data_IF_991997985272
#
_entry.id   IF_991997985272
#
_cell.length_a   1.000
_cell.length_b   1.000
_cell.length_c   1.000
_cell.angle_alpha   90.00
_cell.angle_beta   90.00
_cell.angle_gamma   90.00
#
_symmetry.space_group_name_H-M   'P 1'
#
loop_
_entity.id
_entity.type
_entity.pdbx_description
1 polymer ?
#
# COMPACT_ATOMS: atom_id res chain seq x y z
N UNK A 1 -2.74 42.89 7.31
CA UNK A 1 -3.90 42.07 6.88
C UNK A 1 -3.44 41.47 5.26
N UNK A 2 -3.51 40.43 5.44
CA UNK A 2 -3.65 39.59 3.83
C UNK A 2 -3.83 40.48 2.65
N UNK A 3 -5.14 40.79 2.49
CA UNK A 3 -5.49 41.58 1.18
C UNK A 3 -4.51 43.14 0.43
N UNK A 4 -4.16 43.29 2.09
CA UNK A 4 -3.14 44.45 1.34
C UNK A 4 -1.31 44.21 1.43
N UNK A 5 -1.43 42.85 1.62
CA UNK A 5 -0.38 42.23 1.23
C UNK A 5 -0.16 41.64 -0.04
N UNK A 6 -0.90 40.69 -0.42
CA UNK A 6 -1.25 39.83 -1.20
C UNK A 6 -0.93 40.32 -2.74
N UNK A 7 -2.07 41.54 -3.51
CA UNK A 7 -1.20 42.26 -4.66
C UNK A 7 0.03 42.94 -4.89
N UNK A 8 0.25 43.49 -3.81
CA UNK A 8 1.71 44.32 -3.74
C UNK A 8 3.00 42.89 -3.69
N UNK A 9 3.13 42.10 -2.84
CA UNK A 9 3.74 41.08 -3.30
C UNK A 9 3.52 40.61 -4.55
N UNK A 10 2.47 40.23 -5.13
CA UNK A 10 2.11 39.50 -6.50
C UNK A 10 3.06 40.80 -7.53
N UNK A 11 2.47 42.37 -7.21
CA UNK A 11 3.23 43.09 -8.09
C UNK A 11 4.90 43.12 -8.15
N UNK A 12 5.33 42.98 -6.90
CA UNK A 12 6.50 43.17 -6.39
C UNK A 12 7.14 42.24 -6.87
N UNK A 13 6.62 41.16 -7.14
CA UNK A 13 7.50 40.00 -8.57
C UNK A 13 6.94 39.39 -9.49
N UNK A 14 6.54 40.82 -10.07
CA UNK A 14 5.89 40.71 -11.11
C UNK A 14 4.77 39.33 -11.78
N UNK A 15 4.19 39.01 -11.06
CA UNK A 15 3.00 37.85 -11.38
C UNK A 15 2.45 38.09 -11.96
N UNK A 16 2.33 36.70 -13.47
CA UNK A 16 1.57 37.52 -14.62
C UNK A 16 0.00 36.62 -13.97
N UNK A 17 -0.56 35.52 -13.46
CA UNK A 17 -1.28 34.49 -12.68
C UNK A 17 -1.13 34.65 -11.47
N UNK A 18 -1.52 35.24 -10.81
CA UNK A 18 -2.15 35.22 -9.39
C UNK A 18 -3.52 34.09 -9.13
N UNK A 19 -2.97 32.90 -8.89
CA UNK A 19 -4.19 31.72 -8.83
C UNK A 19 -3.84 31.10 -7.61
N UNK A 20 -4.99 31.71 -6.75
CA UNK A 20 -5.72 31.19 -5.57
C UNK A 20 -6.90 30.41 -5.56
N UNK A 21 -7.90 30.25 -4.80
CA UNK A 21 -9.56 29.27 -4.54
C UNK A 21 -10.39 29.88 -4.74
N UNK A 22 -11.22 29.31 -4.87
CA UNK A 22 -12.56 30.17 -4.79
C UNK A 22 -12.87 31.01 -3.79
N UNK A 23 -12.07 30.54 -2.22
CA UNK A 23 -12.85 31.83 -1.53
C UNK A 23 -12.17 33.13 -1.05
N UNK A 24 -11.75 33.58 -2.41
CA UNK A 24 -11.09 34.50 -2.43
C UNK A 24 -11.67 35.32 -3.44
N UNK A 25 -12.42 34.94 -3.99
CA UNK A 25 -13.30 35.50 -5.19
C UNK A 25 -13.82 37.10 -4.64
N UNK A 26 -14.51 36.57 -3.47
CA UNK A 26 -15.07 38.14 -2.78
C UNK A 26 -13.84 39.31 -2.55
N UNK A 27 -12.94 39.28 -2.43
CA UNK A 27 -11.11 39.71 -2.29
C UNK A 27 -10.81 40.42 -3.31
N UNK A 28 -11.09 39.83 -4.47
CA UNK A 28 -10.17 40.37 -6.09
C UNK A 28 -10.74 42.01 -6.20
N UNK A 29 -12.03 42.30 -5.86
CA UNK A 29 -12.32 43.86 -5.90
C UNK A 29 -11.68 44.65 -4.91
N UNK A 30 -10.87 44.55 -4.41
CA UNK A 30 -9.78 45.29 -3.40
C UNK A 30 -8.16 44.88 -3.57
N UNK A 31 -8.32 43.35 -4.05
CA UNK A 31 -6.83 42.79 -4.88
C UNK A 31 -6.65 44.12 -6.08
N UNK A 32 -7.55 43.97 -7.07
CA UNK A 32 -7.71 45.26 -8.28
C UNK A 32 -7.93 46.55 -7.93
N UNK A 33 -8.68 47.22 -7.28
CA UNK A 33 -8.58 48.44 -6.42
C UNK A 33 -6.95 48.67 -6.11
N UNK A 34 -6.35 47.57 -4.94
CA UNK A 34 -5.52 48.39 -4.49
C UNK A 34 -4.02 48.29 -5.78
N UNK A 35 -3.72 47.80 -6.59
CA UNK A 35 -2.91 47.67 -7.89
C UNK A 35 -3.62 48.93 -8.80
N UNK A 36 -4.34 49.09 -9.13
CA UNK A 36 -5.22 50.23 -9.58
C UNK A 36 -4.70 51.60 -8.97
N UNK A 37 -4.91 51.33 -7.64
CA UNK A 37 -4.42 52.70 -6.90
C UNK A 37 -3.07 53.35 -6.61
N UNK A 38 -2.54 52.44 -6.93
CA UNK A 38 -0.91 51.83 -6.83
C UNK A 38 -0.12 52.72 -7.75
N UNK A 39 -0.89 52.11 -8.65
CA UNK A 39 -0.46 52.44 -10.54
C UNK A 39 0.91 51.05 -10.47
N UNK A 40 0.88 50.14 -9.72
CA UNK A 40 1.82 49.05 -9.80
C UNK A 40 1.52 48.34 -10.78
N UNK A 41 2.83 46.73 -10.46
CA UNK A 41 2.27 46.16 -11.53
C UNK A 41 1.30 45.35 -11.81
N UNK A 42 0.73 45.34 -13.66
CA UNK A 42 -0.95 44.63 -12.94
C UNK A 42 -1.34 43.31 -12.98
N UNK A 43 -0.85 42.80 -11.51
CA UNK A 43 -0.96 41.49 -11.98
C UNK A 43 -2.28 40.71 -11.89
N UNK A 44 -2.64 39.91 -12.34
CA UNK A 44 -4.05 39.46 -12.45
C UNK A 44 -4.20 37.79 -11.43
N UNK A 45 -5.41 37.99 -10.85
CA UNK A 45 -6.34 37.15 -9.71
C UNK A 45 -6.77 36.13 -10.28
N UNK A 46 -7.01 34.46 -10.18
CA UNK A 46 -7.27 34.06 -10.95
C UNK A 46 -7.44 32.66 -9.57
N UNK A 47 -8.90 31.97 -9.98
CA UNK A 47 -9.47 30.86 -8.68
C UNK A 47 -10.18 29.91 -9.72
N UNK A 48 -9.50 28.66 -8.51
CA UNK A 48 -10.33 27.28 -8.87
C UNK A 48 -10.29 26.89 -7.48
N UNK A 49 -11.84 26.08 -8.06
CA UNK A 49 -12.03 25.14 -6.77
C UNK A 49 -10.68 24.00 -6.22
N UNK A 50 -10.97 24.38 -4.59
CA UNK A 50 -10.20 23.48 -4.09
C UNK A 50 -10.18 22.32 -4.01
N UNK A 51 -9.49 21.23 -3.84
CA UNK A 51 -9.58 20.14 -3.62
C UNK A 51 -10.10 19.61 -2.31
N UNK A 52 -11.12 18.57 -2.78
CA UNK A 52 -11.83 18.26 -1.74
C UNK A 52 -11.64 16.54 -1.89
N UNK A 53 -11.31 15.45 -0.37
CA UNK A 53 -11.47 14.20 -0.82
C UNK A 53 -12.61 13.23 -0.04
N UNK A 54 -12.83 12.20 -0.63
CA UNK A 54 -14.13 11.22 0.11
C UNK A 54 -12.91 10.84 1.25
N UNK A 55 -13.84 10.44 2.44
CA UNK A 55 -12.98 9.46 3.30
C UNK A 55 -11.80 9.84 4.30
N UNK A 56 -11.60 11.16 4.07
CA UNK A 56 -10.46 12.11 4.51
C UNK A 56 -10.99 13.54 4.91
N UNK A 57 -10.53 14.26 5.67
CA UNK A 57 -10.27 15.99 6.08
C UNK A 57 -9.09 16.51 5.80
N UNK A 58 -9.23 17.81 5.29
CA UNK A 58 -8.18 18.88 3.99
C UNK A 58 -8.08 20.31 5.01
N UNK A 59 -9.18 19.81 6.63
CA UNK A 59 -9.17 21.43 6.72
C UNK A 59 -7.85 21.46 8.15
N UNK A 60 -7.07 22.24 7.86
CA UNK A 60 -5.98 22.32 8.83
C UNK A 60 -6.23 22.17 10.59
N UNK A 61 -7.69 22.97 10.97
CA UNK A 61 -7.92 22.99 12.17
C UNK A 61 -8.31 21.71 12.22
N UNK A 62 -8.75 20.85 12.08
CA UNK A 62 -9.15 19.62 11.80
C UNK A 62 -8.09 18.46 12.14
N UNK A 63 -7.32 18.48 11.00
CA UNK A 63 -5.87 18.09 11.60
C UNK A 63 -5.36 17.91 12.38
N UNK A 64 -5.03 19.35 13.30
CA UNK A 64 -4.61 19.55 14.03
C UNK A 64 -4.75 19.22 15.18
N UNK A 65 -6.24 19.10 15.36
CA UNK A 65 -7.19 18.42 16.08
C UNK A 65 -6.63 16.73 16.48
N UNK A 66 -6.82 15.97 15.37
CA UNK A 66 -6.33 14.67 15.06
C UNK A 66 -4.64 14.29 16.20
N UNK A 67 -4.14 15.62 15.77
CA UNK A 67 -2.82 15.26 16.66
C UNK A 67 -2.73 15.70 17.54
N UNK A 68 -3.51 16.85 18.04
CA UNK A 68 -3.12 17.30 19.53
C UNK A 68 -3.89 15.91 20.39
N UNK A 69 -5.40 15.62 19.81
CA UNK A 69 -5.70 14.81 20.60
C UNK A 69 -5.36 12.93 20.63
N UNK A 70 -4.34 12.94 19.69
CA UNK A 70 -3.33 11.49 19.57
C UNK A 70 -3.95 10.67 18.81
N UNK A 71 -5.14 11.22 18.15
CA UNK A 71 -5.43 9.65 17.47
C UNK A 71 -4.80 9.63 15.62
N UNK A 72 -3.89 10.16 16.06
CA UNK A 72 -2.99 10.06 14.69
C UNK A 72 -1.25 10.43 15.54
N UNK A 73 -0.21 9.48 14.72
CA UNK A 73 1.13 9.55 15.61
C UNK A 73 1.76 10.99 15.46
N UNK A 74 1.15 12.04 14.24
CA UNK A 74 1.68 13.00 14.17
C UNK A 74 1.42 13.50 12.59
N UNK A 75 1.82 14.94 12.43
CA UNK A 75 1.48 15.62 11.00
C UNK A 75 1.85 14.75 10.10
N UNK A 76 2.87 13.54 9.99
CA UNK A 76 3.25 12.40 9.03
C UNK A 76 3.07 11.11 9.50
N UNK A 77 1.53 10.98 10.26
CA UNK A 77 1.01 9.56 10.39
C UNK A 77 0.73 9.09 9.14
N UNK A 78 0.94 7.81 8.23
CA UNK A 78 0.45 7.19 7.04
C UNK A 78 -0.69 7.73 6.61
N UNK A 79 -2.01 7.79 7.69
CA UNK A 79 -3.30 8.11 7.16
C UNK A 79 -3.77 9.79 7.07
N UNK A 80 -3.02 10.16 7.98
CA UNK A 80 -3.05 11.31 7.53
C UNK A 80 -3.68 12.33 6.03
N UNK A 81 -4.19 13.08 5.29
CA UNK A 81 -4.03 14.01 3.99
C UNK A 81 -2.47 14.67 3.74
N UNK A 82 -2.11 14.39 4.80
CA UNK A 82 -0.46 15.43 4.12
C UNK A 82 0.24 14.86 2.90
N UNK A 83 1.28 15.48 2.78
CA UNK A 83 1.85 15.34 1.62
C UNK A 83 3.19 14.58 2.36
N UNK A 84 3.49 15.00 3.90
CA UNK A 84 4.97 14.44 4.41
C UNK A 84 4.11 12.81 4.86
N UNK A 85 2.82 12.67 5.24
CA UNK A 85 1.98 11.23 5.49
C UNK A 85 1.85 10.50 4.16
N UNK A 86 1.95 11.31 2.99
CA UNK A 86 1.34 10.67 1.96
C UNK A 86 2.55 9.81 1.49
N UNK A 87 3.94 10.58 1.68
CA UNK A 87 5.31 10.27 1.34
C UNK A 87 5.46 9.10 2.19
N UNK A 88 5.13 9.26 3.76
CA UNK A 88 5.77 8.06 4.64
C UNK A 88 4.67 6.90 4.37
N UNK A 89 3.92 6.82 3.99
CA UNK A 89 3.23 5.68 3.51
C UNK A 89 3.82 4.92 2.82
N UNK A 90 4.39 5.51 1.79
CA UNK A 90 4.78 5.27 0.47
C UNK A 90 4.58 5.53 -1.10
N UNK A 91 3.54 7.09 -0.93
CA UNK A 91 2.95 7.33 -2.42
C UNK A 91 3.98 7.81 -2.79
N UNK A 92 4.43 7.76 -4.47
CA UNK A 92 5.20 7.94 -5.25
C UNK A 92 4.89 9.28 -5.76
N UNK A 93 6.06 10.23 -6.01
CA UNK A 93 5.11 11.73 -6.22
C UNK A 93 4.71 11.85 -7.42
N UNK A 94 5.20 10.72 -8.30
CA UNK A 94 4.54 10.56 -9.89
C UNK A 94 3.08 10.43 -9.77
N UNK A 95 2.93 9.10 -8.74
CA UNK A 95 1.56 9.51 -8.50
C UNK A 95 0.43 10.54 -8.38
N UNK A 96 0.75 11.55 -7.12
CA UNK A 96 0.61 12.59 -6.75
C UNK A 96 -0.02 13.53 -8.06
N UNK A 97 1.38 13.63 -8.48
CA UNK A 97 1.19 14.17 -9.95
C UNK A 97 0.22 14.05 -11.04
N UNK A 98 0.04 12.55 -11.21
CA UNK A 98 -1.08 12.19 -12.18
C UNK A 98 -2.42 12.35 -11.49
N UNK A 99 -2.28 11.99 -10.22
CA UNK A 99 -4.02 11.94 -9.74
C UNK A 99 -4.02 13.53 -10.18
N UNK A 100 -3.43 14.77 -9.63
CA UNK A 100 -3.72 16.22 -10.07
C UNK A 100 -4.08 16.52 -11.16
N UNK A 101 -3.40 15.74 -12.27
CA UNK A 101 -3.26 15.98 -13.50
C UNK A 101 -5.12 15.21 -14.36
N UNK A 102 -5.19 14.04 -13.48
CA UNK A 102 -6.93 13.43 -13.71
C UNK A 102 -7.79 14.47 -13.06
N UNK A 103 -7.25 14.69 -12.28
CA UNK A 103 -8.85 15.66 -11.81
C UNK A 103 -9.13 16.81 -12.34
N UNK A 104 -7.78 17.42 -12.97
CA UNK A 104 -7.95 18.81 -13.70
C UNK A 104 -8.73 20.06 -12.79
N UNK A 105 -8.48 20.86 -13.37
CA UNK A 105 -8.59 22.23 -12.70
C UNK A 105 -10.40 22.82 -13.30
N UNK A 106 -10.99 23.03 -12.81
CA UNK A 106 -11.96 23.40 -12.41
C UNK A 106 -12.57 24.77 -11.75
N UNK A 107 -13.91 25.29 -11.70
CA UNK A 107 -14.20 26.32 -11.22
C UNK A 107 -15.77 25.93 -10.20
N UNK A 108 -15.99 24.69 -10.33
CA UNK A 108 -16.77 23.98 -9.33
C UNK A 108 -16.26 23.14 -8.61
N UNK A 109 -17.06 22.62 -7.57
CA UNK A 109 -16.34 22.03 -5.92
C UNK A 109 -17.26 20.86 -6.69
N UNK A 110 -15.78 20.01 -6.31
CA UNK A 110 -16.28 18.31 -6.04
C UNK A 110 -15.09 17.79 -5.17
N UNK A 111 -16.10 16.43 -4.75
CA UNK A 111 -15.69 15.59 -4.08
C UNK A 111 -15.03 14.38 -4.73
N UNK A 112 -13.56 14.29 -4.79
CA UNK A 112 -13.33 13.27 -5.39
C UNK A 112 -12.95 11.98 -4.63
N UNK A 113 -13.27 10.94 -5.13
CA UNK A 113 -13.07 10.03 -4.40
C UNK A 113 -11.72 9.69 -4.22
N UNK A 114 -11.18 8.59 -2.99
CA UNK A 114 -9.98 8.45 -2.51
C UNK A 114 -9.19 7.45 -3.46
N UNK A 115 -10.74 6.06 -3.65
CA UNK A 115 -10.12 5.34 -4.92
C UNK A 115 -9.30 5.38 -5.86
N UNK A 116 -9.56 7.10 -6.44
CA UNK A 116 -9.03 7.43 -7.65
C UNK A 116 -7.44 7.79 -7.30
N UNK A 117 -7.18 8.15 -5.88
CA UNK A 117 -5.80 8.32 -5.85
C UNK A 117 -4.93 7.25 -5.66
N UNK A 118 -5.82 6.46 -4.92
CA UNK A 118 -5.01 4.97 -4.86
C UNK A 118 -4.73 4.39 -6.65
N UNK A 119 -5.60 4.58 -6.87
CA UNK A 119 -5.52 3.72 -8.56
C UNK A 119 -4.48 4.32 -9.24
N UNK A 120 -3.85 6.06 -9.22
CA UNK A 120 -3.21 6.27 -9.37
C UNK A 120 -1.51 5.85 -9.15
N UNK A 121 -1.85 5.39 -7.68
CA UNK A 121 -0.32 4.90 -6.98
C UNK A 121 0.01 3.49 -7.33
N UNK A 122 -1.19 2.79 -7.34
CA UNK A 122 -1.50 1.48 -8.03
C UNK A 122 -0.76 0.92 -9.53
N UNK A 123 -1.21 2.20 -10.31
CA UNK A 123 -0.52 1.72 -11.64
C UNK A 123 1.23 2.24 -11.52
N UNK A 124 0.92 3.17 -10.97
CA UNK A 124 2.67 3.68 -10.88
C UNK A 124 3.47 2.97 -10.26
N UNK A 125 3.62 1.70 -9.09
CA UNK A 125 3.98 0.66 -7.91
C UNK A 125 3.60 -0.28 -9.31
N UNK A 126 2.81 -0.83 -9.69
CA UNK A 126 2.91 -1.74 -10.62
C UNK A 126 4.25 -1.86 -11.80
N UNK A 127 4.24 -0.98 -11.72
CA UNK A 127 5.60 -0.65 -12.74
C UNK A 127 6.99 -0.62 -12.55
N UNK A 128 6.96 -0.10 -11.18
CA UNK A 128 8.43 0.53 -10.56
C UNK A 128 8.80 -0.81 -9.49
N UNK A 129 7.87 -1.04 -8.81
CA UNK A 129 7.79 -1.96 -7.18
C UNK A 129 8.66 -2.86 -7.85
N UNK A 130 9.62 -3.09 -6.96
CA UNK A 130 10.01 -4.63 -6.29
C UNK A 130 9.15 -5.69 -6.15
N UNK A 131 8.84 -7.06 -6.00
CA UNK A 131 8.56 -8.06 -5.84
C UNK A 131 9.12 -8.94 -5.32
N UNK A 132 9.03 -8.99 -4.23
CA UNK A 132 9.09 -10.11 -2.95
C UNK A 132 8.30 -10.73 -1.93
N UNK A 133 8.22 -11.79 -1.18
CA UNK A 133 7.94 -12.86 -0.89
C UNK A 133 7.93 -12.58 0.89
N UNK A 134 6.26 -11.72 1.47
CA UNK A 134 6.58 -11.79 3.02
C UNK A 134 5.25 -12.47 3.29
N UNK A 135 5.36 -13.26 4.12
CA UNK A 135 4.20 -14.19 5.13
C UNK A 135 3.99 -13.47 6.08
N UNK A 136 2.85 -13.10 6.36
CA UNK A 136 2.35 -11.84 7.34
C UNK A 136 1.60 -13.12 8.65
N UNK A 137 0.37 -14.25 8.38
CA UNK A 137 0.13 -15.02 9.17
C UNK A 137 0.63 -16.57 8.65
N UNK A 138 1.71 -16.75 9.94
CA UNK A 138 2.94 -18.26 9.28
C UNK A 138 2.07 -19.77 9.53
N UNK A 139 2.01 -20.04 8.54
CA UNK A 139 1.58 -21.87 9.21
C UNK A 139 3.14 -22.15 7.82
N UNK A 140 3.71 -23.25 8.50
CA UNK A 140 5.03 -23.96 8.57
C UNK A 140 4.00 -25.33 7.47
N UNK A 141 5.09 -25.28 7.03
CA UNK A 141 5.01 -26.71 5.61
C UNK A 141 6.64 -27.76 5.96
N UNK A 142 6.44 -28.94 5.80
CA UNK A 142 7.69 -29.57 5.73
C UNK A 142 7.34 -30.26 4.47
N UNK A 143 8.53 -30.31 3.79
CA UNK A 143 8.72 -31.06 2.39
C UNK A 143 9.37 -32.67 2.96
N UNK A 144 8.85 -33.04 3.86
CA UNK A 144 8.91 -34.91 3.83
C UNK A 144 9.91 -35.35 2.82
N UNK A 145 10.08 -35.15 1.48
CA UNK A 145 10.71 -36.09 0.69
C UNK A 145 11.69 -34.91 0.25
N UNK A 146 11.73 -33.78 0.81
CA UNK A 146 12.72 -33.02 0.48
C UNK A 146 14.47 -33.14 0.74
N UNK A 147 15.38 -33.02 0.15
CA UNK A 147 16.67 -33.29 0.94
C UNK A 147 16.93 -31.88 2.23
N UNK A 148 17.71 -32.05 3.32
CA UNK A 148 18.14 -30.87 4.60
C UNK A 148 18.99 -30.35 3.78
N UNK A 149 19.46 -29.47 2.76
CA UNK A 149 19.97 -28.74 2.45
C UNK A 149 19.22 -26.96 1.42
N UNK A 150 19.80 -26.49 1.35
CA UNK A 150 19.40 -25.12 0.70
C UNK A 150 19.66 -25.06 -0.58
N UNK A 151 18.65 -24.79 -1.27
CA UNK A 151 18.74 -24.58 -2.68
C UNK A 151 18.43 -22.99 -3.13
N UNK A 152 19.04 -22.55 -4.00
CA UNK A 152 19.08 -20.83 -4.38
C UNK A 152 18.14 -21.05 -5.96
N UNK A 153 17.04 -20.62 -5.93
CA UNK A 153 15.94 -20.31 -6.98
C UNK A 153 16.06 -18.73 -7.47
N UNK A 154 15.95 -18.88 -8.59
CA UNK A 154 16.02 -17.66 -9.07
C UNK A 154 14.52 -17.04 -9.24
N UNK A 155 13.79 -15.76 -9.07
CA UNK A 155 12.53 -15.20 -8.94
C UNK A 155 12.84 -13.69 -9.80
N UNK A 156 12.15 -13.29 -10.68
CA UNK A 156 12.14 -11.74 -11.85
C UNK A 156 12.18 -10.99 -10.34
N UNK A 157 12.32 -9.47 -10.30
CA UNK A 157 12.32 -8.52 -9.34
C UNK A 157 10.94 -7.61 -9.92
N UNK A 158 10.81 -7.57 -10.67
CA UNK A 158 9.91 -6.64 -12.03
C UNK A 158 9.06 -7.12 -13.25
N UNK A 159 8.31 -8.44 -12.98
CA UNK A 159 7.67 -8.75 -14.15
C UNK A 159 7.43 -7.60 -15.48
N UNK A 160 6.93 -6.54 -15.11
CA UNK A 160 6.60 -5.25 -15.88
C UNK A 160 7.88 -4.83 -16.49
N UNK A 161 9.32 -4.55 -16.03
CA UNK A 161 10.47 -4.08 -15.74
C UNK A 161 11.60 -5.17 -16.67
N UNK A 162 11.82 -5.41 -17.84
CA UNK A 162 12.69 -6.64 -17.98
C UNK A 162 14.12 -6.29 -17.52
N UNK A 163 14.15 -5.02 -17.48
CA UNK A 163 15.77 -4.79 -16.88
C UNK A 163 16.03 -4.66 -15.37
N UNK A 164 14.80 -4.82 -14.49
CA UNK A 164 14.87 -5.13 -12.86
C UNK A 164 16.11 -6.32 -12.66
N UNK A 165 16.27 -7.32 -13.36
CA UNK A 165 16.86 -8.45 -13.21
C UNK A 165 16.50 -9.03 -12.21
N UNK A 166 17.14 -10.42 -11.46
CA UNK A 166 16.13 -11.60 -11.01
C UNK A 166 17.18 -11.40 -9.84
N UNK A 167 16.58 -12.17 -9.05
CA UNK A 167 16.84 -12.44 -7.30
C UNK A 167 17.05 -13.76 -6.99
N UNK A 168 17.69 -14.28 -6.22
CA UNK A 168 17.80 -15.87 -5.12
C UNK A 168 17.04 -15.54 -4.52
N UNK A 169 16.48 -17.28 -4.19
CA UNK A 169 15.80 -17.11 -2.81
C UNK A 169 15.99 -18.42 -2.43
N UNK A 170 16.38 -18.27 -0.87
CA UNK A 170 16.72 -20.03 -0.64
C UNK A 170 15.55 -20.63 -0.39
N UNK A 171 14.99 -22.02 -1.17
CA UNK A 171 14.64 -22.63 -0.24
C UNK A 171 15.36 -24.26 0.43
N UNK A 172 14.12 -24.41 1.43
CA UNK A 172 14.74 -25.58 2.01
C UNK A 172 13.41 -26.26 2.69
N UNK A 173 13.89 -27.42 3.21
CA UNK A 173 12.79 -28.58 3.72
C UNK A 173 11.54 -27.95 4.47
N UNK A 174 12.08 -26.73 5.28
CA UNK A 174 10.78 -26.09 5.72
C UNK A 174 10.76 -24.83 5.22
N UNK A 175 9.37 -24.48 4.98
CA UNK A 175 9.05 -23.40 4.58
C UNK A 175 7.74 -22.69 5.49
N UNK A 176 7.42 -21.34 5.48
CA UNK A 176 6.37 -20.53 5.66
C UNK A 176 5.42 -20.04 4.59
N UNK A 177 4.16 -20.88 4.21
CA UNK A 177 3.10 -20.28 3.81
C UNK A 177 1.93 -19.25 4.83
N UNK A 178 1.20 -18.55 3.75
CA UNK A 178 0.00 -17.62 4.57
C UNK A 178 -1.12 -19.14 5.43
N UNK A 179 -1.28 -18.88 6.33
CA UNK A 179 -2.15 -19.66 7.36
C UNK A 179 -3.48 -19.66 5.87
N UNK A 180 -4.15 -18.60 5.52
CA UNK A 180 -4.89 -18.57 4.73
C UNK A 180 -5.00 -19.44 3.21
N UNK A 181 -3.66 -19.74 3.53
CA UNK A 181 -3.34 -20.36 2.25
C UNK A 181 -3.56 -22.24 1.97
N UNK A 182 -4.24 -22.36 3.39
CA UNK A 182 -4.49 -23.75 3.51
C UNK A 182 -5.98 -23.90 4.16
N UNK A 183 -6.60 -24.54 3.75
CA UNK A 183 -8.11 -25.33 4.27
C UNK A 183 -8.32 -26.97 4.50
N UNK A 184 -8.77 -27.30 5.47
CA UNK A 184 -8.95 -28.42 5.77
C UNK A 184 -10.08 -29.42 4.89
N UNK A 185 -11.35 -28.33 4.78
CA UNK A 185 -12.40 -28.37 4.60
C UNK A 185 -12.49 -27.62 3.06
N UNK A 186 -12.12 -27.74 1.78
CA UNK A 186 -11.44 -26.80 1.01
C UNK A 186 -13.21 -26.91 0.02
N UNK A 187 -13.79 -25.58 -0.32
CA UNK A 187 -15.02 -25.81 -1.13
C UNK A 187 -14.14 -26.11 -2.84
N UNK A 188 -15.08 -26.90 -4.10
CA UNK A 188 -14.78 -26.94 -5.30
C UNK A 188 -13.90 -25.76 -6.28
N UNK A 189 -13.85 -24.49 -5.31
CA UNK A 189 -13.24 -22.98 -6.10
C UNK A 189 -12.72 -22.63 -5.36
N UNK A 190 -11.80 -23.68 -4.76
CA UNK A 190 -10.53 -22.94 -3.81
C UNK A 190 -9.45 -23.96 -4.36
N UNK A 191 -8.51 -22.95 -4.93
CA UNK A 191 -7.29 -23.60 -5.71
C UNK A 191 -5.92 -23.56 -4.86
N UNK A 192 -6.11 -23.54 -3.68
CA UNK A 192 -4.73 -23.36 -2.76
C UNK A 192 -4.99 -24.09 -2.04
N UNK A 193 -3.85 -24.89 -0.84
CA UNK A 193 -3.55 -26.32 -0.19
C UNK A 193 -4.84 -26.80 0.40
N UNK A 194 -4.84 -28.12 0.54
CA UNK A 194 -5.90 -28.98 1.11
C UNK A 194 -4.89 -30.29 0.94
N UNK A 195 -5.92 -30.87 2.59
CA UNK A 195 -5.51 -32.47 2.50
C UNK A 195 -5.40 -32.75 0.89
N UNK A 196 -5.07 -33.91 0.17
CA UNK A 196 -4.76 -34.36 -1.29
C UNK A 196 -4.53 -33.17 -2.14
N UNK A 197 -4.66 -32.02 -1.75
CA UNK A 197 -4.58 -31.41 -3.17
C UNK A 197 -3.11 -30.69 -3.38
N UNK A 198 -2.55 -30.17 -4.74
CA UNK A 198 -1.24 -29.56 -5.28
C UNK A 198 -1.72 -28.05 -5.49
N UNK A 199 -0.30 -27.44 -5.12
CA UNK A 199 -0.79 -26.22 -5.53
C UNK A 199 1.28 -25.79 -5.57
N UNK A 200 1.19 -25.27 -7.08
CA UNK A 200 2.76 -24.29 -6.86
C UNK A 200 3.35 -22.96 -6.04
N UNK A 201 4.42 -23.43 -5.27
CA UNK A 201 4.98 -22.75 -5.15
C UNK A 201 5.77 -21.61 -5.88
N UNK A 202 5.50 -19.79 -5.50
CA UNK A 202 6.17 -19.05 -6.89
C UNK A 202 8.04 -18.93 -6.71
N UNK A 203 8.04 -19.22 -8.19
CA UNK A 203 9.02 -19.83 -8.36
C UNK A 203 9.77 -20.61 -7.91
N UNK A 204 9.55 -21.82 -7.10
CA UNK A 204 9.63 -22.91 -7.14
C UNK A 204 9.12 -24.34 -7.87
N UNK A 205 8.78 -25.23 -6.53
CA UNK A 205 8.28 -26.50 -6.67
C UNK A 205 6.53 -26.71 -6.89
N UNK A 206 6.24 -27.66 -7.36
CA UNK A 206 4.79 -28.14 -7.05
C UNK A 206 4.65 -28.99 -6.08
N UNK A 207 4.12 -28.71 -4.57
CA UNK A 207 3.91 -29.35 -4.16
C UNK A 207 2.63 -30.17 -3.53
N UNK A 208 2.11 -31.03 -3.02
CA UNK A 208 1.42 -32.08 -2.39
C UNK A 208 0.62 -31.86 -1.05
N UNK A 209 -0.22 -31.57 -0.21
CA UNK A 209 -0.36 -31.52 0.97
C UNK A 209 -0.95 -33.30 1.33
N UNK A 210 0.16 -33.63 2.17
CA UNK A 210 -0.22 -35.53 2.31
C UNK A 210 -0.69 -35.47 3.68
N UNK A 211 -0.38 -34.97 4.95
CA UNK A 211 -1.01 -34.58 6.37
C UNK A 211 -0.58 -33.11 7.01
N UNK A 212 -1.84 -33.15 8.09
CA UNK A 212 -2.19 -31.86 8.57
C UNK A 212 -1.92 -32.59 9.93
N UNK A 213 -0.96 -32.22 10.35
CA UNK A 213 -0.14 -31.71 12.15
C UNK A 213 -1.13 -30.67 12.54
N UNK A 214 -1.65 -31.09 13.87
CA UNK A 214 -2.99 -30.12 15.01
C UNK A 214 -1.85 -30.17 16.54
N UNK A 215 -2.32 -29.11 16.76
CA UNK A 215 -1.75 -28.73 18.26
C UNK A 215 -2.85 -29.65 19.16
N UNK A 216 -2.48 -28.99 20.22
CA UNK A 216 -3.23 -29.71 21.40
C UNK A 216 -4.92 -29.23 21.43
N UNK A 217 -4.88 -28.68 21.02
CA UNK A 217 -6.23 -27.48 21.10
C UNK A 217 -6.62 -27.69 19.66
N UNK A 218 -6.46 -28.72 18.94
CA UNK A 218 -6.94 -29.10 17.45
C UNK A 218 -6.57 -27.86 16.37
N UNK A 219 -6.20 -27.01 16.83
CA UNK A 219 -5.41 -26.34 15.50
C UNK A 219 -4.32 -26.40 14.82
N UNK A 220 -4.52 -26.08 13.18
CA UNK A 220 -3.47 -26.84 12.29
C UNK A 220 -1.98 -25.90 12.84
N UNK A 221 -1.10 -26.77 13.42
CA UNK A 221 0.09 -26.51 13.63
C UNK A 221 1.19 -26.45 12.55
N UNK A 222 1.48 -27.58 11.92
CA UNK A 222 2.04 -27.81 10.57
C UNK A 222 1.51 -28.43 9.59
N UNK A 223 2.10 -28.56 8.25
CA UNK A 223 1.50 -29.49 7.24
C UNK A 223 2.56 -29.94 6.54
N UNK A 224 2.91 -31.48 6.79
CA UNK A 224 3.63 -32.55 6.08
C UNK A 224 3.22 -32.19 4.57
N UNK A 225 3.86 -32.47 3.73
CA UNK A 225 3.84 -32.03 2.29
C UNK A 225 4.64 -33.23 1.37
N UNK A 226 4.73 -33.20 0.14
CA UNK A 226 5.55 -34.12 -1.02
C UNK A 226 5.82 -32.97 -1.97
N UNK A 227 7.40 -32.43 -2.69
CA UNK A 227 7.17 -31.94 -3.47
C UNK A 227 7.29 -32.98 -5.07
N UNK A 228 7.15 -32.54 -6.01
CA UNK A 228 7.43 -32.64 -7.28
C UNK A 228 8.62 -32.28 -7.96
N UNK A 229 9.88 -33.23 -8.09
CA UNK A 229 11.31 -32.86 -8.41
C UNK A 229 11.10 -32.20 -9.90
N UNK A 230 10.21 -32.92 -10.55
CA UNK A 230 10.62 -32.22 -11.98
C UNK A 230 9.65 -31.08 -12.05
N UNK A 231 8.89 -30.38 -11.48
CA UNK A 231 8.06 -29.15 -11.43
C UNK A 231 8.68 -28.28 -11.23
N UNK A 232 10.30 -28.19 -11.08
CA UNK A 232 10.81 -27.05 -11.08
C UNK A 232 10.72 -25.80 -12.09
N UNK A 233 10.13 -24.46 -11.38
CA UNK A 233 9.61 -23.10 -12.15
C UNK A 233 11.11 -22.90 -13.05
N UNK A 234 10.60 -22.58 -14.40
CA UNK A 234 10.95 -22.36 -15.32
C UNK A 234 11.51 -23.48 -16.45
N UNK A 235 11.74 -24.82 -15.37
CA UNK A 235 11.66 -25.97 -16.39
C UNK A 235 11.47 -27.44 -15.95
N UNK A 236 10.05 -27.42 -15.84
CA UNK A 236 8.82 -28.25 -15.15
C UNK A 236 8.88 -29.21 -16.68
N UNK A 237 8.86 -30.78 -16.04
CA UNK A 237 8.80 -31.85 -16.87
C UNK A 237 7.70 -32.51 -16.92
N UNK A 238 7.16 -32.41 -15.87
CA UNK A 238 5.93 -32.75 -14.81
C UNK A 238 5.09 -33.59 -15.24
N UNK A 239 4.74 -32.60 -16.17
CA UNK A 239 3.12 -32.56 -17.37
C UNK A 239 1.95 -32.00 -15.74
N UNK A 240 2.40 -32.07 -14.99
CA UNK A 240 1.15 -31.39 -14.08
C UNK A 240 1.00 -29.71 -13.83
N UNK A 241 -0.26 -29.57 -14.43
CA UNK A 241 -1.03 -28.07 -14.09
C UNK A 241 -1.68 -28.20 -12.98
N UNK A 242 -1.31 -27.06 -12.36
CA UNK A 242 -2.11 -26.33 -10.68
C UNK A 242 -2.91 -25.31 -10.68
N UNK A 243 -3.94 -24.77 -10.37
CA UNK A 243 -4.48 -23.71 -11.05
C UNK A 243 -4.08 -22.79 -9.84
N UNK A 244 -3.66 -22.65 -8.55
CA UNK A 244 -3.14 -21.95 -7.68
C UNK A 244 -1.52 -21.87 -7.47
N UNK A 245 -0.96 -20.72 -7.57
CA UNK A 245 0.36 -20.46 -6.77
C UNK A 245 0.89 -19.53 -5.75
N UNK A 246 1.11 -19.97 -4.51
CA UNK A 246 1.57 -19.47 -3.26
C UNK A 246 2.86 -18.59 -3.13
N UNK A 247 3.03 -17.52 -2.77
CA UNK A 247 4.07 -17.02 -2.16
C UNK A 247 4.88 -18.05 -1.25
N UNK A 248 6.00 -17.81 -0.76
CA UNK A 248 6.48 -18.97 0.73
C UNK A 248 7.38 -17.94 1.42
N UNK A 249 8.25 -18.44 2.66
CA UNK A 249 9.55 -18.12 2.65
C UNK A 249 10.24 -19.65 3.08
N UNK A 250 11.44 -19.70 3.15
CA UNK A 250 12.30 -20.45 4.08
C UNK A 250 12.47 -20.13 5.02
N UNK A 251 11.85 -21.46 5.99
CA UNK A 251 11.88 -20.89 7.70
C UNK A 251 13.47 -20.73 8.21
N UNK A 252 14.82 -21.29 8.08
CA UNK A 252 15.82 -21.25 8.91
C UNK A 252 16.29 -19.73 7.94
N UNK A 253 15.80 -18.99 7.23
CA UNK A 253 16.87 -18.03 6.46
C UNK A 253 15.33 -16.89 6.47
N UNK A 254 14.69 -16.83 6.72
CA UNK A 254 13.54 -15.67 6.86
C UNK A 254 13.88 -14.60 8.13
N UNK A 255 13.33 -13.35 7.49
CA UNK A 255 13.92 -12.43 7.80
C UNK A 255 12.49 -11.76 8.85
N UNK A 256 12.69 -11.31 10.22
CA UNK A 256 10.94 -11.38 10.65
C UNK A 256 11.11 -9.78 10.52
N UNK A 257 9.57 -9.45 10.70
CA UNK A 257 9.33 -8.00 9.80
C UNK A 257 8.03 -7.61 10.82
N UNK A 258 7.50 -6.46 11.23
CA UNK A 258 6.64 -5.65 11.28
C UNK A 258 5.91 -5.42 9.77
N UNK A 259 4.78 -5.47 10.18
CA UNK A 259 3.60 -5.11 9.04
C UNK A 259 2.82 -4.31 9.50
N UNK A 260 2.57 -2.90 8.91
CA UNK A 260 1.74 -1.97 9.52
C UNK A 260 0.38 -1.79 7.95
N UNK A 261 -0.70 -2.27 8.14
CA UNK A 261 -1.68 -3.04 7.49
C UNK A 261 -2.20 -1.60 7.95
N UNK A 262 -2.29 -0.07 7.09
CA UNK A 262 -3.24 1.12 6.98
C UNK A 262 -4.57 0.68 6.15
N UNK A 263 -5.64 1.37 6.32
CA UNK A 263 -6.59 1.80 6.07
C UNK A 263 -7.23 3.02 5.84
N UNK A 264 -8.24 3.43 5.15
CA UNK A 264 -8.92 5.07 5.16
C UNK A 264 -9.21 5.10 7.03
N UNK A 265 -8.60 6.20 6.97
CA UNK A 265 -8.57 6.93 8.64
C UNK A 265 -10.33 7.34 8.59
N UNK A 266 -10.93 7.26 7.92
CA UNK A 266 -12.28 8.12 8.15
C UNK A 266 -13.67 6.71 7.39
N UNK A 267 -14.55 6.71 8.16
CA UNK A 267 -15.41 5.19 7.62
C UNK A 267 -16.29 5.64 6.36
N UNK A 268 -16.51 6.87 6.87
CA UNK A 268 -17.77 7.80 6.14
C UNK A 268 -17.19 8.69 5.10
N UNK A 269 -17.76 8.85 3.89
CA UNK A 269 -17.50 8.89 2.37
C UNK A 269 -17.53 10.62 2.39
N UNK A 270 -18.60 11.49 2.75
CA UNK A 270 -18.45 12.62 3.25
C UNK A 270 -17.92 12.83 4.81
N UNK A 271 -16.93 13.16 5.08
CA UNK A 271 -16.42 13.44 6.41
C UNK A 271 -16.69 14.93 6.77
N UNK A 272 -17.15 15.88 6.02
CA UNK A 272 -17.28 17.12 6.15
C UNK A 272 -18.77 17.62 6.46
N UNK A 273 -19.40 17.06 5.82
CA UNK A 273 -20.97 17.10 6.51
C UNK A 273 -21.92 15.83 6.58
N UNK A 274 -21.07 15.02 7.57
CA UNK A 274 -21.15 13.80 8.05
C UNK A 274 -21.85 14.32 9.60
N UNK A 275 -22.61 13.74 10.19
CA UNK A 275 -23.74 14.00 11.49
C UNK A 275 -22.70 13.88 12.90
N UNK A 276 -22.48 14.65 13.82
CA UNK A 276 -22.22 14.69 15.08
C UNK A 276 -20.47 15.11 14.84
N UNK A 277 -19.67 14.91 15.36
CA UNK A 277 -17.97 15.44 15.93
C UNK A 277 -17.68 13.91 14.49
N UNK A 278 -16.51 14.85 14.01
CA UNK A 278 -15.85 13.83 12.40
C UNK A 278 -15.37 12.99 13.02
N UNK A 279 -14.75 12.94 14.38
CA UNK A 279 -13.64 11.86 15.07
C UNK A 279 -15.08 10.29 15.43
N UNK A 280 -15.82 11.17 15.92
CA UNK A 280 -16.97 9.92 15.91
C UNK A 280 -16.61 8.77 14.57
N UNK A 281 -16.42 9.41 13.72
CA UNK A 281 -16.64 8.59 12.42
C UNK A 281 -15.09 7.81 11.86
N UNK A 282 -13.74 7.69 12.93
CA UNK A 282 -12.41 7.52 12.59
C UNK A 282 -12.76 5.75 11.99
N UNK A 283 -12.26 5.59 11.39
CA UNK A 283 -12.27 4.08 11.31
C UNK A 283 -11.18 3.65 12.40
N UNK A 284 -12.06 2.51 13.32
CA UNK A 284 -11.06 1.19 14.53
C UNK A 284 -9.96 0.86 13.90
N UNK A 285 -10.08 0.24 12.44
CA UNK A 285 -9.16 -0.57 11.62
C UNK A 285 -8.27 0.28 10.69
N UNK A 286 -8.28 1.63 10.73
CA UNK A 286 -7.37 2.31 10.24
C UNK A 286 -6.09 2.33 10.04
N UNK A 287 -5.06 1.16 11.42
CA UNK A 287 -4.23 0.85 11.38
C UNK A 287 -4.44 -1.22 12.27
N UNK A 288 -3.67 -1.75 11.62
CA UNK A 288 -3.80 -3.38 11.79
C UNK A 288 -2.46 -3.45 11.98
N UNK A 289 -1.61 -3.77 13.00
CA UNK A 289 -0.23 -4.29 13.40
C UNK A 289 -0.20 -5.66 13.43
N UNK A 290 1.21 -6.14 12.08
CA UNK A 290 1.26 -8.00 12.21
C UNK A 290 2.57 -7.69 12.97
N UNK A 291 2.68 -7.67 14.04
CA UNK A 291 4.00 -7.59 14.62
C UNK A 291 5.47 -8.82 14.23
N UNK A 292 5.36 -10.00 13.98
CA UNK A 292 5.31 -11.02 13.83
C UNK A 292 5.37 -11.55 11.81
N UNK A 293 5.34 -10.78 10.81
CA UNK A 293 5.78 -11.41 9.65
C UNK A 293 6.82 -11.62 9.25
N UNK A 294 7.14 -13.03 8.51
CA UNK A 294 8.55 -13.37 7.99
C UNK A 294 8.87 -13.14 6.66
N UNK A 295 9.81 -12.24 6.30
CA UNK A 295 10.02 -11.83 4.83
C UNK A 295 11.38 -12.76 4.25
N UNK A 296 11.52 -12.07 2.90
CA UNK A 296 12.81 -13.01 2.16
C UNK A 296 14.05 -12.61 2.43
N UNK A 297 15.22 -12.90 2.49
CA UNK A 297 16.23 -12.29 2.54
C UNK A 297 16.60 -10.65 2.25
N UNK A 298 16.41 -11.12 0.74
CA UNK A 298 16.54 -10.22 -0.53
C UNK A 298 16.15 -8.70 -0.13
N UNK A 299 15.04 -8.46 0.89
CA UNK A 299 14.59 -7.16 1.53
C UNK A 299 15.84 -6.40 2.16
N UNK A 300 17.01 -7.01 2.71
CA UNK A 300 17.99 -6.78 3.51
C UNK A 300 19.02 -5.84 2.55
N UNK A 301 19.15 -6.26 1.44
CA UNK A 301 20.30 -6.10 0.45
C UNK A 301 19.57 -5.11 -0.28
N UNK A 302 18.13 -4.93 -0.55
CA UNK A 302 17.56 -3.62 -1.63
C UNK A 302 18.13 -2.18 -0.92
N UNK A 303 17.58 -1.52 -2.01
CA UNK A 303 18.39 0.04 -1.76
C UNK A 303 17.29 0.42 -0.99
N UNK A 304 17.78 1.59 0.09
CA UNK A 304 16.57 2.40 0.66
C UNK A 304 15.94 2.88 -0.46
N UNK A 305 14.73 3.17 0.61
CA UNK A 305 13.62 3.59 -0.30
C UNK A 305 13.29 2.88 -1.54
N UNK A 306 13.46 1.55 -1.67
CA UNK A 306 12.50 0.78 -2.47
C UNK A 306 11.14 0.52 -2.23
N UNK A 307 10.52 0.61 -3.54
CA UNK A 307 8.81 -0.02 -3.15
C UNK A 307 9.09 -1.24 -3.53
N UNK A 308 7.65 -2.03 -2.53
CA UNK A 308 7.79 -3.56 -2.40
C UNK A 308 6.36 -3.40 -3.25
N UNK A 309 5.96 -4.59 -4.22
CA UNK A 309 4.90 -5.55 -4.33
C UNK A 309 5.26 -6.74 -3.21
N UNK A 310 4.42 -7.05 -2.61
CA UNK A 310 4.17 -7.71 -1.40
C UNK A 310 3.44 -8.91 -2.10
N UNK A 311 4.08 -10.00 -2.71
CA UNK A 311 3.10 -10.61 -3.92
C UNK A 311 2.25 -11.51 -3.28
N UNK A 312 0.50 -11.03 -3.85
CA UNK A 312 -0.88 -11.38 -3.29
C UNK A 312 -1.34 -10.74 -2.37
N UNK A 313 -0.13 -9.68 -1.37
CA UNK A 313 -1.02 -9.06 0.02
C UNK A 313 -1.14 -7.58 -0.86
N UNK A 314 -0.03 -6.82 -1.96
CA UNK A 314 -0.17 -5.16 -1.75
C UNK A 314 1.22 -4.95 -2.16
N UNK A 315 0.99 -3.32 -2.09
CA UNK A 315 2.29 -2.37 -2.14
C UNK A 315 3.00 -1.83 -0.95
N UNK A 316 4.24 -1.78 -0.34
CA UNK A 316 4.50 -1.79 0.93
C UNK A 316 6.26 -0.82 0.54
N UNK A 317 6.19 -0.44 1.55
CA UNK A 317 7.45 0.77 1.81
C UNK A 317 8.49 0.20 3.35
N UNK A 318 9.41 0.18 3.12
CA UNK A 318 10.24 0.36 4.57
C UNK A 318 10.31 1.52 5.22
N UNK A 319 9.14 1.76 6.27
CA UNK A 319 9.38 2.46 7.42
C UNK A 319 10.55 3.11 7.73
N UNK A 320 10.90 4.24 8.18
CA UNK A 320 12.17 5.24 9.02
C UNK A 320 12.31 4.43 10.46
N UNK A 321 10.75 3.87 10.59
CA UNK A 321 11.09 3.17 12.40
C UNK A 321 11.53 1.57 12.22
N UNK A 322 11.97 0.98 10.92
CA UNK A 322 13.25 0.44 11.02
C UNK A 322 14.30 -0.03 11.89
N UNK A 323 15.09 -0.86 11.94
CA UNK A 323 15.99 -0.96 12.60
C UNK A 323 17.08 -1.64 12.14
N UNK A 324 18.46 -2.23 12.80
CA UNK A 324 19.26 -3.55 12.18
C UNK A 324 18.42 -4.39 12.45
N UNK A 325 17.67 -4.51 13.62
CA UNK A 325 17.20 -5.99 14.24
C UNK A 325 15.29 -6.70 13.70
N UNK A 326 15.04 -5.39 13.17
CA UNK A 326 13.54 -5.39 13.03
C UNK A 326 13.67 -4.25 11.55
N UNK A 327 12.45 -5.15 10.88
CA UNK A 327 12.19 -4.54 9.75
C UNK A 327 11.00 -4.23 9.80
N UNK A 328 10.18 -2.59 9.18
CA UNK A 328 9.16 -2.34 9.54
C UNK A 328 8.49 -1.97 8.50
N UNK A 329 7.36 -2.22 7.95
CA UNK A 329 7.09 -2.41 6.68
C UNK A 329 5.25 -1.39 6.64
N UNK A 330 5.31 -0.47 5.95
CA UNK A 330 4.06 0.41 5.48
C UNK A 330 3.57 -0.71 4.37
N UNK A 331 1.90 -0.31 4.46
CA UNK A 331 0.55 -0.54 3.75
C UNK A 331 0.86 0.33 2.78
N UNK A 332 0.84 0.72 1.43
CA UNK A 332 0.72 1.59 1.02
C UNK A 332 -0.61 1.96 0.15
N UNK A 333 -0.71 0.75 -0.75
CA UNK A 333 -2.28 0.39 -0.69
C UNK A 333 -2.47 -0.79 -1.50
N UNK A 334 -3.64 -1.75 -1.17
CA UNK A 334 -3.78 -3.07 -1.84
C UNK A 334 -3.80 -3.23 -2.97
N UNK A 335 -3.47 -4.54 -3.71
CA UNK A 335 -3.55 -4.74 -4.93
C UNK A 335 -4.98 -4.22 -5.62
N UNK A 336 -6.06 -4.63 -5.16
CA UNK A 336 -7.18 -3.91 -5.65
C UNK A 336 -7.72 -3.33 -4.39
N UNK A 337 -8.91 -2.32 -5.39
CA UNK A 337 -9.70 -1.57 -4.81
C UNK A 337 -11.02 -2.37 -3.50
N UNK A 338 -11.01 -2.41 -2.59
CA UNK A 338 -12.00 -3.21 -1.89
C UNK A 338 -13.12 -2.21 -0.97
N UNK A 339 -13.35 -1.13 -1.59
CA UNK A 339 -13.95 0.09 -1.00
C UNK A 339 -15.26 0.04 -2.07
N UNK A 340 -14.75 0.15 -3.46
CA UNK A 340 -16.06 -0.30 -4.14
C UNK A 340 -16.64 -0.93 -4.30
N UNK A 341 -16.38 -2.68 -3.55
CA UNK A 341 -17.37 -3.69 -3.36
C UNK A 341 -18.31 -3.17 -2.16
N UNK A 342 -17.44 -2.69 -0.89
CA UNK A 342 -18.38 -2.76 -0.20
C UNK A 342 -19.41 -1.45 -0.24
N UNK A 343 -18.90 -0.49 -1.03
CA UNK A 343 -20.01 1.00 -1.66
C UNK A 343 -21.05 0.53 -2.41
N UNK A 344 -20.90 -0.75 -2.91
CA UNK A 344 -22.08 -1.19 -3.49
C UNK A 344 -23.04 -2.22 -2.91
N UNK A 345 -22.80 -2.58 -1.50
CA UNK A 345 -23.24 -3.69 -0.78
C UNK A 345 -24.00 -2.93 0.31
N UNK A 346 -24.07 -1.83 0.85
CA UNK A 346 -24.15 -0.76 1.63
C UNK A 346 -25.42 0.03 0.27
#
# INVERSE_FOLDING_TARGET
MYDFAHGQSDSIENITHSICTLEFIPHRPLYDWCIEQLGIFPSKQYEFARLNMTYTVMSKRKLLQLVNEKHVNGWDDPRMSTISAMRRRGYPAASIREFCDKIGVAKRENLIDMGLLEFCVRETLNKTALRRMVVFDPLKVVITNYPETVEFLESENNPEDPNSGTRTMPFSREIYIERDDFMEVAPKKYFRLAPGQMVRLKSAYIIKCDEVIKDAEGNVAELHCSYIPESKSGSDTSGISVKGTLHWVSVAQAQQAEIRLYDRLFKVEDVANAEGDFKDHINPDSLQVVPCAYAEPALLSDQPNSTYQFIRKGYFVLDRDSTDKTLVFNRTVTLKDGWAKEAKKA
#
